data_IF_506630684535
#
_entry.id   IF_506630684535
#
_cell.length_a   1.000
_cell.length_b   1.000
_cell.length_c   1.000
_cell.angle_alpha   90.00
_cell.angle_beta   90.00
_cell.angle_gamma   90.00
#
_symmetry.space_group_name_H-M   'P 1'
#
loop_
_entity.id
_entity.type
_entity.pdbx_description
1 polymer ?
#
# COMPACT_ATOMS: atom_id res chain seq x y z
N UNK A 1 -19.37 -104.09 54.60
CA UNK A 1 -20.48 -104.00 53.66
C UNK A 1 -20.57 -102.75 53.33
N UNK A 2 -20.74 -102.66 51.78
CA UNK A 2 -21.19 -101.30 50.79
C UNK A 2 -20.35 -100.25 50.83
N UNK A 3 -20.01 -99.20 49.42
CA UNK A 3 -19.34 -97.65 49.57
C UNK A 3 -20.31 -96.86 49.17
N UNK A 4 -19.87 -95.54 49.13
CA UNK A 4 -20.50 -94.25 48.53
C UNK A 4 -19.22 -93.57 48.39
N UNK A 5 -18.95 -93.16 47.20
CA UNK A 5 -19.10 -92.69 45.92
C UNK A 5 -18.93 -90.79 46.10
N UNK A 6 -17.78 -91.02 45.48
CA UNK A 6 -17.27 -89.54 45.25
C UNK A 6 -17.85 -88.60 44.14
N UNK A 7 -18.62 -87.74 44.63
CA UNK A 7 -19.79 -86.74 44.55
C UNK A 7 -18.89 -85.24 43.87
N UNK A 8 -18.44 -84.91 42.86
CA UNK A 8 -18.34 -84.07 42.19
C UNK A 8 -18.86 -82.44 42.87
N UNK A 9 -18.60 -81.79 43.08
CA UNK A 9 -19.33 -80.04 42.97
C UNK A 9 -18.66 -79.22 42.46
N UNK A 10 -19.19 -78.66 41.22
CA UNK A 10 -19.25 -77.69 40.46
C UNK A 10 -18.85 -76.23 40.65
N UNK A 11 -17.93 -75.49 39.85
CA UNK A 11 -17.46 -73.91 40.41
C UNK A 11 -18.85 -73.44 39.47
N UNK A 12 -18.90 -71.88 40.33
CA UNK A 12 -19.89 -71.62 39.85
C UNK A 12 -20.50 -71.15 38.26
N UNK A 13 -21.61 -70.57 37.90
CA UNK A 13 -22.32 -70.88 36.61
C UNK A 13 -21.74 -69.44 36.25
N UNK A 14 -20.79 -69.34 35.12
CA UNK A 14 -20.48 -68.08 33.98
C UNK A 14 -22.01 -67.24 33.54
N UNK A 15 -22.39 -66.14 33.71
CA UNK A 15 -23.37 -65.93 33.32
C UNK A 15 -23.95 -65.97 31.57
N UNK A 16 -25.21 -66.47 31.19
CA UNK A 16 -25.57 -66.67 29.75
C UNK A 16 -24.79 -65.91 28.94
N UNK A 17 -24.65 -66.30 27.12
CA UNK A 17 -23.88 -65.61 26.58
C UNK A 17 -24.52 -63.97 26.08
N UNK A 18 -25.64 -63.88 26.00
CA UNK A 18 -26.65 -62.90 25.63
C UNK A 18 -26.55 -61.57 26.54
N UNK A 19 -26.45 -61.76 28.06
CA UNK A 19 -25.40 -61.02 28.82
C UNK A 19 -24.19 -60.37 28.86
N UNK A 20 -23.38 -60.96 28.87
CA UNK A 20 -22.10 -61.06 28.35
C UNK A 20 -22.01 -59.95 27.00
N UNK A 21 -22.90 -60.35 26.12
CA UNK A 21 -22.47 -59.31 25.12
C UNK A 21 -23.35 -57.65 25.40
N UNK A 22 -24.22 -58.02 26.01
CA UNK A 22 -25.01 -56.97 26.30
C UNK A 22 -24.06 -55.83 27.37
N UNK A 23 -23.39 -56.55 28.52
CA UNK A 23 -22.04 -56.09 29.73
C UNK A 23 -20.92 -55.95 28.55
N UNK A 24 -20.09 -56.66 27.28
CA UNK A 24 -19.27 -55.91 27.01
C UNK A 24 -19.80 -54.38 25.72
N UNK A 25 -21.07 -54.25 25.66
CA UNK A 25 -21.75 -52.89 24.73
C UNK A 25 -21.90 -51.92 25.70
N UNK A 26 -22.19 -52.14 26.98
CA UNK A 26 -22.63 -51.37 27.62
C UNK A 26 -21.19 -50.61 28.44
N UNK A 27 -19.95 -51.45 28.47
CA UNK A 27 -18.47 -50.77 28.99
C UNK A 27 -17.56 -50.56 27.38
N UNK A 28 -18.59 -51.17 26.11
CA UNK A 28 -17.72 -49.82 25.16
C UNK A 28 -18.37 -48.57 24.92
N UNK A 29 -19.76 -49.02 25.37
CA UNK A 29 -20.22 -47.38 25.47
C UNK A 29 -19.86 -46.48 26.14
N UNK A 30 -19.48 -47.23 27.59
CA UNK A 30 -19.01 -46.01 29.12
C UNK A 30 -17.60 -46.02 28.60
N UNK A 31 -16.55 -46.41 28.23
CA UNK A 31 -15.11 -46.35 27.38
C UNK A 31 -15.15 -45.52 26.28
N UNK A 32 -16.02 -45.84 25.24
CA UNK A 32 -16.26 -44.30 24.67
C UNK A 32 -17.01 -43.02 24.57
N UNK A 33 -17.86 -43.09 25.71
CA UNK A 33 -18.47 -41.90 26.17
C UNK A 33 -17.62 -41.52 27.34
N UNK A 34 -16.33 -42.06 27.56
CA UNK A 34 -15.45 -41.61 28.91
C UNK A 34 -14.04 -40.85 27.60
N UNK A 35 -13.91 -41.63 26.87
CA UNK A 35 -13.11 -41.27 25.75
C UNK A 35 -13.44 -39.86 24.69
N UNK A 36 -14.58 -39.83 24.16
CA UNK A 36 -15.51 -38.72 24.16
C UNK A 36 -15.67 -37.20 24.97
N UNK A 37 -15.70 -37.40 25.93
CA UNK A 37 -15.74 -36.53 27.42
C UNK A 37 -14.45 -36.07 27.59
N UNK A 38 -13.17 -36.71 27.37
CA UNK A 38 -11.86 -36.34 27.43
C UNK A 38 -11.39 -35.76 26.27
N UNK A 39 -11.69 -36.35 24.93
CA UNK A 39 -11.27 -34.96 24.00
C UNK A 39 -12.17 -33.95 24.29
N UNK A 40 -13.86 -34.07 25.02
CA UNK A 40 -14.58 -32.42 25.11
C UNK A 40 -13.75 -31.63 25.88
N UNK A 41 -12.94 -32.31 27.13
CA UNK A 41 -11.76 -31.84 27.66
C UNK A 41 -11.01 -30.93 27.50
N UNK A 42 -10.40 -32.03 26.80
CA UNK A 42 -9.14 -31.65 26.24
C UNK A 42 -9.08 -30.53 24.70
N UNK A 43 -10.28 -30.57 24.21
CA UNK A 43 -10.96 -29.40 23.38
C UNK A 43 -10.92 -28.17 23.69
N UNK A 44 -11.97 -28.47 25.04
CA UNK A 44 -12.31 -27.84 25.98
C UNK A 44 -10.88 -26.86 27.05
N UNK A 45 -9.40 -27.80 27.00
CA UNK A 45 -8.65 -27.20 27.63
C UNK A 45 -7.36 -26.62 26.00
N UNK A 46 -8.13 -27.07 24.84
CA UNK A 46 -7.25 -26.03 24.18
C UNK A 46 -8.17 -25.11 23.30
N UNK A 47 -9.51 -24.99 24.22
CA UNK A 47 -10.15 -23.97 23.86
C UNK A 47 -9.77 -23.28 24.95
N UNK A 48 -9.83 -23.02 26.65
CA UNK A 48 -9.41 -22.69 27.16
C UNK A 48 -8.62 -22.31 28.01
N UNK A 49 -7.70 -23.27 26.57
CA UNK A 49 -5.55 -22.61 26.52
C UNK A 49 -5.82 -21.48 26.05
N UNK A 50 -6.82 -20.72 25.71
CA UNK A 50 -6.92 -19.57 25.02
C UNK A 50 -6.07 -18.66 25.63
N UNK A 51 -5.06 -18.04 24.63
CA UNK A 51 -4.16 -17.17 24.85
C UNK A 51 -3.06 -17.11 25.95
N UNK A 52 -2.18 -18.07 26.56
CA UNK A 52 -1.02 -18.06 26.00
C UNK A 52 0.10 -17.37 24.89
N UNK A 53 -0.66 -16.35 24.18
CA UNK A 53 0.33 -15.83 23.18
C UNK A 53 1.16 -14.50 24.54
N UNK A 54 2.65 -15.85 24.81
CA UNK A 54 3.71 -14.77 25.37
C UNK A 54 3.07 -13.39 24.83
N UNK A 55 2.96 -12.29 25.42
CA UNK A 55 2.87 -10.96 25.08
C UNK A 55 4.27 -10.46 24.73
N UNK A 56 4.77 -10.22 23.52
CA UNK A 56 5.94 -9.73 22.70
C UNK A 56 6.40 -8.63 23.62
N UNK A 57 6.84 -8.95 25.01
CA UNK A 57 7.30 -7.64 25.13
C UNK A 57 8.01 -6.48 24.89
N UNK A 58 7.81 -6.27 23.54
CA UNK A 58 8.24 -5.10 22.72
C UNK A 58 8.78 -3.85 23.64
N UNK A 59 10.45 -3.75 23.56
CA UNK A 59 11.01 -3.02 24.43
C UNK A 59 10.59 -1.11 23.83
N UNK A 60 9.45 -0.45 24.31
CA UNK A 60 9.38 1.03 23.76
C UNK A 60 10.19 1.94 23.31
N UNK A 61 9.59 1.99 22.19
CA UNK A 61 11.48 2.76 21.82
C UNK A 61 11.45 4.28 22.68
N UNK A 62 12.85 4.43 22.19
CA UNK A 62 12.88 5.77 22.93
C UNK A 62 12.58 6.90 22.37
N UNK A 63 11.38 7.55 22.15
CA UNK A 63 10.97 8.38 21.13
C UNK A 63 10.36 9.82 22.23
N UNK A 64 10.28 10.98 21.43
CA UNK A 64 9.58 12.14 22.75
C UNK A 64 8.15 11.42 22.07
N UNK A 65 7.37 11.77 23.37
CA UNK A 65 5.67 11.55 23.42
C UNK A 65 4.81 11.64 22.26
N UNK A 66 5.24 12.68 21.47
CA UNK A 66 4.79 13.60 20.26
C UNK A 66 4.78 12.51 19.24
N UNK A 67 6.27 11.80 19.02
CA UNK A 67 6.30 10.71 18.03
C UNK A 67 5.86 9.38 18.31
N UNK A 68 5.22 9.31 19.56
CA UNK A 68 4.75 7.51 19.57
C UNK A 68 3.47 7.44 18.86
N UNK A 69 2.49 8.51 18.53
CA UNK A 69 1.23 7.78 17.94
C UNK A 69 1.58 7.87 16.55
N UNK A 70 2.52 7.67 16.06
CA UNK A 70 2.82 7.43 14.86
C UNK A 70 3.67 6.30 14.63
N UNK A 71 4.13 5.48 15.34
CA UNK A 71 4.51 4.37 15.69
C UNK A 71 3.73 3.37 16.06
N UNK A 72 3.14 2.48 15.17
CA UNK A 72 2.74 1.09 15.49
C UNK A 72 2.85 0.32 15.46
N UNK A 73 2.74 -1.48 16.22
CA UNK A 73 2.78 -2.56 15.87
C UNK A 73 1.67 -3.43 15.45
N UNK A 74 1.68 -3.31 14.07
CA UNK A 74 0.96 -3.87 13.22
C UNK A 74 0.80 -5.43 14.10
N UNK A 75 -0.39 -6.25 13.82
CA UNK A 75 -0.85 -7.35 14.14
C UNK A 75 -1.63 -8.08 12.98
N UNK A 76 -0.98 -8.35 11.83
CA UNK A 76 -1.66 -8.71 10.26
C UNK A 76 -2.23 -10.22 11.01
N UNK A 77 -3.71 -10.68 10.68
CA UNK A 77 -4.19 -11.85 10.42
C UNK A 77 -4.09 -12.27 9.68
N UNK A 78 -3.31 -12.77 8.89
CA UNK A 78 -3.18 -13.38 7.10
C UNK A 78 -1.52 -13.49 7.65
N UNK A 79 -0.90 -13.51 8.73
CA UNK A 79 0.37 -14.00 8.75
C UNK A 79 0.79 -13.56 9.78
N UNK A 80 2.16 -14.12 10.55
CA UNK A 80 2.70 -13.72 11.64
C UNK A 80 3.71 -12.97 10.99
N UNK A 81 4.20 -11.76 11.65
CA UNK A 81 5.15 -11.11 11.35
C UNK A 81 6.76 -11.40 12.17
N UNK A 82 7.13 -12.56 12.88
CA UNK A 82 7.37 -13.24 13.43
C UNK A 82 8.60 -12.63 14.25
N UNK A 83 10.01 -12.65 13.73
CA UNK A 83 11.36 -11.37 14.40
C UNK A 83 10.95 -9.68 14.11
N UNK A 84 10.07 -9.69 13.52
CA UNK A 84 9.60 -8.27 13.05
C UNK A 84 8.14 -8.11 13.70
N UNK A 85 7.58 -8.31 14.73
CA UNK A 85 6.71 -8.10 15.24
C UNK A 85 7.31 -7.11 16.48
N UNK A 86 8.46 -6.48 16.90
CA UNK A 86 9.11 -5.45 17.82
C UNK A 86 9.64 -4.16 16.89
N UNK A 87 9.10 -4.68 15.48
CA UNK A 87 9.70 -3.83 14.49
C UNK A 87 8.77 -2.67 14.62
N UNK A 88 8.73 -1.38 15.34
CA UNK A 88 7.40 -0.18 14.68
C UNK A 88 7.48 0.42 13.62
N UNK A 89 6.27 0.04 13.31
CA UNK A 89 5.73 0.78 11.40
C UNK A 89 5.43 2.16 11.72
N UNK A 90 5.82 2.84 10.60
CA UNK A 90 5.05 4.27 10.83
C UNK A 90 4.68 4.19 9.24
N UNK A 91 2.75 4.70 9.35
CA UNK A 91 2.18 4.49 8.56
C UNK A 91 1.95 5.89 7.60
N UNK A 92 2.10 5.52 6.32
CA UNK A 92 1.96 7.09 5.43
C UNK A 92 1.06 6.93 4.18
N UNK A 93 0.37 8.09 3.71
CA UNK A 93 0.16 8.47 2.74
C UNK A 93 0.93 9.18 1.27
N UNK A 94 0.82 8.94 0.43
CA UNK A 94 1.92 9.33 -0.65
C UNK A 94 0.90 10.44 -1.05
N UNK A 95 0.47 11.45 -1.48
CA UNK A 95 -0.56 12.19 -2.19
C UNK A 95 -0.18 13.15 -3.01
N UNK A 96 -0.98 12.78 -4.78
CA UNK A 96 -0.34 13.70 -5.26
C UNK A 96 -1.41 13.80 -6.68
N UNK A 97 -1.18 14.57 -8.22
CA UNK A 97 -2.01 14.78 -9.06
C UNK A 97 -1.22 13.70 -10.51
N UNK A 98 -1.78 13.35 -11.37
CA UNK A 98 -1.32 12.28 -12.30
C UNK A 98 -0.09 13.47 -12.92
N UNK A 99 1.20 12.68 -13.77
CA UNK A 99 1.93 13.20 -13.98
C UNK A 99 2.86 14.20 -13.05
N UNK A 100 2.85 14.00 -11.77
CA UNK A 100 3.67 14.68 -11.39
C UNK A 100 5.01 14.36 -10.66
N UNK A 101 5.44 13.16 -11.23
CA UNK A 101 6.72 12.22 -10.52
C UNK A 101 6.56 10.86 -9.72
N UNK A 102 4.80 10.89 -9.02
CA UNK A 102 4.94 10.33 -7.97
C UNK A 102 5.13 8.89 -8.36
N UNK A 103 5.00 8.42 -9.53
CA UNK A 103 5.38 7.15 -9.83
C UNK A 103 7.04 6.68 -9.91
N UNK A 104 7.54 7.72 -10.17
CA UNK A 104 8.94 7.93 -9.89
C UNK A 104 9.94 7.68 -8.34
N UNK A 105 9.06 8.65 -7.93
CA UNK A 105 8.76 8.91 -6.34
C UNK A 105 8.67 7.75 -5.85
N UNK A 106 7.90 7.30 -5.64
CA UNK A 106 7.28 5.93 -5.33
C UNK A 106 8.83 4.48 -5.59
N UNK A 107 8.73 4.65 -6.84
CA UNK A 107 9.86 3.65 -6.80
C UNK A 107 11.13 4.01 -6.44
N UNK A 108 11.70 5.10 -5.44
CA UNK A 108 12.77 5.63 -5.17
C UNK A 108 12.58 4.78 -3.46
N UNK A 109 11.28 5.22 -3.03
CA UNK A 109 11.00 5.07 -1.88
C UNK A 109 10.66 3.93 -1.75
N UNK A 110 10.47 2.50 -2.71
CA UNK A 110 10.42 1.22 -2.83
C UNK A 110 11.84 0.75 -3.06
N UNK A 111 12.96 1.19 -3.06
CA UNK A 111 14.22 0.86 -3.12
C UNK A 111 15.17 0.83 -1.62
N UNK A 112 14.11 1.61 -0.92
CA UNK A 112 14.74 1.06 0.32
C UNK A 112 13.90 -0.44 0.87
N UNK A 113 15.27 -0.92 1.77
CA UNK A 113 14.68 -2.36 2.28
C UNK A 113 13.50 -2.06 3.63
N UNK A 114 13.61 -1.23 4.09
CA UNK A 114 12.42 -0.66 5.32
C UNK A 114 11.51 -0.22 4.63
N UNK A 115 11.00 0.64 3.21
CA UNK A 115 9.95 1.20 2.86
C UNK A 115 9.31 0.55 2.58
N UNK A 116 7.73 0.34 1.92
CA UNK A 116 6.82 0.13 1.06
C UNK A 116 5.72 0.57 0.77
N UNK A 117 5.77 0.98 -0.36
CA UNK A 117 4.34 1.60 -0.63
C UNK A 117 4.00 0.71 -1.89
N UNK A 118 2.40 0.21 -1.61
CA UNK A 118 1.63 -0.32 -2.28
C UNK A 118 0.72 0.38 -3.72
N UNK A 119 1.25 1.44 -4.24
CA UNK A 119 0.46 1.76 -5.58
C UNK A 119 -0.54 2.28 -5.09
N UNK A 120 -1.48 2.77 -5.91
CA UNK A 120 -2.55 3.48 -5.91
C UNK A 120 -3.64 2.35 -5.84
N UNK A 121 -3.48 1.89 -5.30
CA UNK A 121 -4.38 0.96 -4.41
C UNK A 121 -6.21 0.94 -4.55
N UNK A 122 -6.52 2.73 -4.63
CA UNK A 122 -7.90 3.68 -4.85
C UNK A 122 -7.75 3.98 -6.53
N UNK A 123 -7.60 3.56 -7.10
CA UNK A 123 -7.66 3.48 -8.39
C UNK A 123 -9.16 2.61 -8.55
N UNK A 124 -9.36 1.52 -8.11
CA UNK A 124 -10.32 0.91 -8.46
C UNK A 124 -11.44 1.09 -7.46
N UNK A 125 -12.64 0.97 -8.28
CA UNK A 125 -13.89 2.07 -7.85
C UNK A 125 -14.36 1.42 -6.58
N UNK A 126 -14.41 -0.05 -6.53
CA UNK A 126 -14.73 -0.74 -5.74
C UNK A 126 -14.19 -0.39 -4.42
N UNK A 127 -13.32 -0.13 -4.21
CA UNK A 127 -12.57 0.46 -2.69
C UNK A 127 -13.10 2.10 -2.15
N UNK A 128 -13.34 2.71 -2.66
CA UNK A 128 -13.42 3.95 -3.23
C UNK A 128 -15.34 4.15 -3.49
N UNK A 129 -16.17 3.42 -3.06
CA UNK A 129 -17.73 3.92 -3.58
C UNK A 129 -18.23 4.59 -2.33
N UNK A 130 -17.86 4.38 -1.23
CA UNK A 130 -18.22 5.45 -0.28
C UNK A 130 -16.95 5.20 0.97
N UNK A 131 -17.35 5.95 1.94
CA UNK A 131 -16.56 6.24 3.20
C UNK A 131 -16.15 4.72 4.39
N UNK A 132 -17.38 4.08 4.11
CA UNK A 132 -17.32 3.06 4.28
C UNK A 132 -15.96 2.05 4.19
N UNK A 133 -15.83 1.65 2.71
CA UNK A 133 -15.16 0.92 2.03
C UNK A 133 -13.89 1.66 1.44
N UNK A 134 -13.89 2.55 2.02
CA UNK A 134 -12.24 3.69 1.88
C UNK A 134 -11.74 2.91 3.60
N UNK A 135 -12.84 2.96 4.66
CA UNK A 135 -11.57 2.82 5.75
C UNK A 135 -11.60 1.43 6.29
N UNK A 136 -12.34 0.72 5.07
CA UNK A 136 -11.82 -1.09 5.96
C UNK A 136 -10.67 -1.12 4.51
N UNK A 137 -10.61 -0.64 3.42
CA UNK A 137 -9.74 -0.79 2.21
C UNK A 137 -8.17 -0.21 3.26
N UNK A 138 -8.41 1.04 3.91
CA UNK A 138 -7.02 1.57 4.60
C UNK A 138 -6.84 0.93 5.73
N UNK A 139 -7.50 0.14 6.82
CA UNK A 139 -7.43 -0.64 7.87
C UNK A 139 -6.81 -2.12 7.23
N UNK A 140 -7.47 -2.59 6.05
CA UNK A 140 -7.11 -3.85 5.87
C UNK A 140 -5.29 -3.38 5.48
N UNK A 141 -4.66 -2.50 5.21
CA UNK A 141 -3.42 -1.53 4.45
C UNK A 141 -2.47 -1.85 5.66
N UNK A 142 -3.16 -0.49 6.58
CA UNK A 142 -2.31 -0.41 8.04
C UNK A 142 -2.16 -1.58 8.79
N UNK A 143 -3.04 -2.60 8.81
CA UNK A 143 -2.73 -3.25 10.02
C UNK A 143 -1.85 -4.81 9.45
N UNK A 144 -1.82 -4.31 8.10
CA UNK A 144 -0.38 -5.23 7.07
C UNK A 144 -1.55 -6.21 6.53
N UNK A 145 -2.32 -6.69 6.98
CA UNK A 145 -3.36 -7.32 6.11
C UNK A 145 -3.16 -7.34 4.45
N UNK A 146 -2.54 -6.31 3.87
CA UNK A 146 -2.76 -6.38 2.39
C UNK A 146 -1.26 -7.06 1.64
N UNK A 147 -1.55 -7.69 0.71
CA UNK A 147 -0.91 -8.70 0.20
C UNK A 147 0.25 -7.50 -1.20
N UNK A 148 1.35 -8.12 -0.63
CA UNK A 148 2.08 -7.29 -0.74
C UNK A 148 3.19 -8.33 -1.74
N UNK A 149 3.36 -8.40 -3.56
CA UNK A 149 3.95 -8.69 -4.56
C UNK A 149 5.74 -8.81 -4.04
N UNK A 150 6.22 -7.95 -3.37
CA UNK A 150 7.88 -7.53 -3.29
C UNK A 150 7.62 -7.66 -1.71
N UNK A 151 8.17 -9.28 -1.50
CA UNK A 151 8.80 -9.59 -0.11
C UNK A 151 10.13 -8.48 -0.42
N UNK A 152 10.09 -7.90 1.46
CA UNK A 152 11.25 -7.43 2.05
C UNK A 152 12.04 -8.26 2.47
N UNK A 153 13.65 -8.37 2.14
CA UNK A 153 14.30 -8.71 3.24
C UNK A 153 14.94 -8.25 4.73
N UNK A 154 14.02 -7.24 4.96
CA UNK A 154 14.21 -6.55 5.89
C UNK A 154 12.80 -6.60 6.36
N UNK A 155 12.48 -5.98 7.84
CA UNK A 155 11.66 -5.46 8.42
C UNK A 155 11.11 -4.64 7.95
N UNK A 156 9.68 -4.27 7.38
CA UNK A 156 8.89 -2.87 7.13
C UNK A 156 9.06 -2.04 8.25
N UNK A 157 9.83 -0.89 8.00
CA UNK A 157 9.25 0.05 9.28
C UNK A 157 8.81 0.89 8.79
N UNK A 158 8.57 1.51 7.49
CA UNK A 158 7.19 2.74 6.54
C UNK A 158 6.93 1.80 5.80
N UNK A 159 5.00 1.89 6.01
CA UNK A 159 4.35 1.00 4.79
C UNK A 159 3.03 2.10 4.43
N UNK A 160 2.72 1.89 3.54
CA UNK A 160 1.87 3.24 2.99
C UNK A 160 1.56 2.89 1.61
N UNK A 161 0.76 3.84 1.14
CA UNK A 161 -0.26 3.90 -0.41
C UNK A 161 0.44 4.90 -0.73
N UNK A 162 -0.02 5.46 -2.32
CA UNK A 162 -0.13 6.29 -2.97
C UNK A 162 -1.42 6.85 -3.39
N UNK A 163 -2.12 7.76 -3.42
CA UNK A 163 -3.56 8.09 -3.51
C UNK A 163 -2.86 9.22 -4.18
N UNK A 164 -3.95 9.08 -5.61
CA UNK A 164 -3.92 10.12 -6.71
C UNK A 164 -5.44 11.47 -6.23
N UNK A 165 -5.27 12.70 -6.24
CA UNK A 165 -6.77 13.49 -6.01
C UNK A 165 -7.85 13.19 -6.66
N UNK A 166 -7.20 12.47 -7.93
CA UNK A 166 -8.23 12.10 -8.85
C UNK A 166 -9.16 10.41 -8.54
N UNK A 167 -8.35 10.17 -7.55
CA UNK A 167 -9.42 9.14 -6.92
C UNK A 167 -10.13 8.84 -5.70
N UNK A 168 -10.57 10.04 -5.34
CA UNK A 168 -11.37 10.61 -3.76
C UNK A 168 -11.21 10.21 -3.10
N UNK A 169 -9.80 11.24 -3.06
CA UNK A 169 -9.26 11.05 -2.05
C UNK A 169 -9.49 12.53 -1.17
N UNK A 170 -10.32 13.57 -1.96
CA UNK A 170 -11.02 14.43 -1.36
C UNK A 170 -12.25 14.78 -1.32
N UNK A 171 -12.81 13.45 -1.85
CA UNK A 171 -14.44 13.16 -1.36
C UNK A 171 -15.14 13.03 -0.09
N UNK A 172 -14.38 12.55 0.49
CA UNK A 172 -14.91 12.46 2.06
C UNK A 172 -13.38 12.87 2.95
N UNK A 173 -13.19 14.20 2.65
CA UNK A 173 -11.77 14.92 3.15
C UNK A 173 -11.49 14.53 4.60
N UNK A 174 -12.70 15.49 5.34
CA UNK A 174 -13.23 15.08 6.80
C UNK A 174 -13.04 13.75 7.40
N UNK A 175 -13.54 13.20 7.36
CA UNK A 175 -13.76 11.22 7.43
C UNK A 175 -12.34 10.94 7.34
N UNK A 176 -11.70 11.05 5.88
CA UNK A 176 -10.44 10.86 5.49
C UNK A 176 -9.27 11.13 6.67
N UNK A 177 -9.12 12.67 7.00
CA UNK A 177 -8.25 13.56 8.17
C UNK A 177 -8.58 13.23 8.82
N UNK A 178 -9.87 12.80 9.59
CA UNK A 178 -9.83 12.46 11.26
C UNK A 178 -9.38 10.61 11.16
N UNK A 179 -9.56 10.11 10.18
CA UNK A 179 -8.72 8.76 9.85
C UNK A 179 -7.19 8.61 10.20
N UNK A 180 -6.71 9.55 9.47
CA UNK A 180 -5.56 9.52 9.47
C UNK A 180 -5.04 10.10 10.46
N UNK A 181 -5.44 11.22 11.14
CA UNK A 181 -4.74 11.33 12.45
C UNK A 181 -4.78 10.44 13.43
N UNK A 182 -6.47 10.07 13.66
CA UNK A 182 -6.44 8.69 14.93
C UNK A 182 -5.56 7.66 14.71
N UNK A 183 -5.27 7.55 13.38
CA UNK A 183 -4.70 6.37 13.34
C UNK A 183 -3.16 6.42 13.02
N UNK A 184 -2.30 8.02 13.41
CA UNK A 184 -1.17 8.49 13.12
C UNK A 184 -0.45 8.24 11.66
N UNK A 185 -1.23 8.52 10.55
CA UNK A 185 -0.66 8.54 9.40
C UNK A 185 0.17 9.85 8.72
N UNK A 186 1.20 9.90 8.58
CA UNK A 186 1.63 11.05 8.26
C UNK A 186 1.55 11.21 6.31
N UNK A 187 1.44 12.37 6.02
CA UNK A 187 1.06 12.48 4.73
C UNK A 187 2.42 12.98 3.91
N UNK A 188 2.35 12.56 2.76
CA UNK A 188 3.50 13.54 1.73
C UNK A 188 2.88 13.83 0.62
N UNK A 189 2.96 14.88 0.44
CA UNK A 189 2.46 15.48 -0.67
C UNK A 189 3.30 15.73 -1.53
N UNK A 190 3.38 15.30 -3.16
CA UNK A 190 4.14 15.58 -3.60
C UNK A 190 3.46 16.08 -5.04
N UNK A 191 3.84 17.34 -5.52
CA UNK A 191 2.90 18.26 -6.66
C UNK A 191 4.15 18.35 -7.74
N UNK A 192 4.05 19.36 -8.63
CA UNK A 192 4.33 19.73 -9.82
C UNK A 192 4.44 21.05 -9.91
N UNK A 193 5.83 21.82 -9.72
CA UNK A 193 5.48 23.16 -10.19
C UNK A 193 4.71 23.47 -11.34
N UNK A 194 5.33 23.01 -12.33
CA UNK A 194 4.81 23.24 -14.03
C UNK A 194 3.91 22.28 -13.97
N UNK A 195 2.64 23.07 -13.77
CA UNK A 195 1.05 22.59 -13.84
C UNK A 195 1.25 22.80 -15.48
N UNK A 196 1.65 23.51 -16.55
CA UNK A 196 1.62 23.72 -18.28
C UNK A 196 1.88 21.96 -18.67
N UNK A 197 3.42 22.13 -17.99
CA UNK A 197 3.66 20.40 -18.43
C UNK A 197 3.01 19.46 -18.44
N UNK A 198 3.12 19.54 -16.34
CA UNK A 198 1.88 18.77 -16.37
C UNK A 198 0.60 18.16 -17.18
N UNK A 199 -0.03 19.26 -17.40
CA UNK A 199 -0.95 19.33 -18.64
C UNK A 199 -0.63 18.38 -20.18
N UNK A 200 0.47 18.99 -20.45
CA UNK A 200 0.98 18.35 -21.60
C UNK A 200 1.23 17.23 -21.25
N UNK A 201 1.78 16.51 -20.31
CA UNK A 201 2.06 15.14 -20.08
C UNK A 201 0.74 14.65 -19.53
N UNK A 202 -0.37 14.91 -19.19
CA UNK A 202 -1.69 14.55 -19.09
C UNK A 202 -2.02 13.73 -20.99
N UNK A 203 -2.35 14.71 -21.30
CA UNK A 203 -2.92 15.12 -22.59
C UNK A 203 -2.09 13.68 -23.47
N UNK A 204 -0.92 13.33 -22.90
CA UNK A 204 0.44 12.50 -24.14
C UNK A 204 0.08 11.23 -23.70
N UNK A 205 -0.35 10.77 -22.17
CA UNK A 205 -0.77 9.84 -21.87
C UNK A 205 -2.01 9.24 -21.47
N UNK A 206 -2.96 10.23 -22.06
CA UNK A 206 -4.65 9.35 -22.03
C UNK A 206 -4.70 9.34 -23.86
N UNK A 207 -3.69 10.33 -24.69
CA UNK A 207 -3.82 9.51 -26.55
C UNK A 207 -2.96 7.87 -25.99
N UNK A 208 -2.21 7.93 -25.25
CA UNK A 208 -1.39 6.50 -25.16
C UNK A 208 -2.69 5.39 -24.93
N UNK A 209 -3.13 5.86 -23.83
CA UNK A 209 -3.68 4.82 -23.03
C UNK A 209 -5.43 4.67 -24.13
N UNK A 210 -5.78 5.56 -24.95
CA UNK A 210 -6.81 5.65 -26.19
C UNK A 210 -6.24 4.72 -27.43
N UNK A 211 -5.08 5.00 -27.65
CA UNK A 211 -3.99 4.06 -28.64
C UNK A 211 -3.93 2.65 -28.22
N UNK A 212 -3.56 2.32 -27.20
CA UNK A 212 -3.67 1.14 -26.54
C UNK A 212 -4.92 0.50 -26.90
N UNK A 213 -6.18 0.82 -26.53
CA UNK A 213 -7.12 -0.07 -26.51
C UNK A 213 -7.31 -0.41 -28.23
N UNK A 214 -6.96 0.37 -29.19
CA UNK A 214 -7.17 -0.09 -30.28
C UNK A 214 -5.72 -0.99 -30.95
N UNK A 215 -4.50 -1.04 -30.43
CA UNK A 215 -3.46 -1.69 -31.33
C UNK A 215 -2.47 -2.53 -30.04
N UNK A 216 -3.50 -3.07 -29.06
CA UNK A 216 -2.94 -4.39 -28.60
C UNK A 216 -1.46 -4.99 -28.35
N UNK A 217 0.09 -3.73 -28.33
CA UNK A 217 1.43 -4.36 -28.67
C UNK A 217 2.10 -3.05 -27.73
N UNK A 218 2.26 -4.20 -26.59
CA UNK A 218 3.40 -3.01 -25.89
C UNK A 218 4.74 -3.32 -26.49
N UNK A 219 5.24 -2.34 -26.80
CA UNK A 219 7.08 -2.03 -27.53
C UNK A 219 7.30 -0.31 -27.40
N UNK A 220 8.45 -0.29 -26.63
CA UNK A 220 8.91 1.44 -25.89
C UNK A 220 7.99 2.61 -26.32
N UNK A 221 7.12 2.66 -25.04
CA UNK A 221 5.77 3.23 -24.93
C UNK A 221 6.74 4.95 -24.16
N UNK A 222 7.65 4.68 -23.88
CA UNK A 222 8.33 6.48 -23.38
C UNK A 222 8.89 7.17 -24.53
N UNK A 223 9.64 6.47 -25.56
CA UNK A 223 9.94 6.82 -26.86
C UNK A 223 8.40 7.38 -27.91
N UNK A 224 7.56 6.83 -27.71
CA UNK A 224 5.99 7.19 -28.46
C UNK A 224 5.37 8.13 -27.63
N UNK A 225 5.51 8.16 -26.90
CA UNK A 225 4.91 9.24 -25.71
C UNK A 225 5.63 10.42 -26.06
N UNK A 226 6.94 10.40 -25.85
CA UNK A 226 8.23 11.65 -26.29
C UNK A 226 8.09 12.10 -27.94
N UNK A 227 7.37 11.41 -28.60
CA UNK A 227 7.49 11.98 -30.01
C UNK A 227 5.68 12.58 -30.18
N UNK A 228 4.98 12.26 -29.47
CA UNK A 228 3.37 12.65 -29.34
C UNK A 228 3.44 14.20 -29.48
N UNK A 229 2.66 14.70 -29.74
CA UNK A 229 2.49 16.70 -29.62
C UNK A 229 1.14 17.16 -29.39
N UNK A 230 0.63 16.88 -28.31
CA UNK A 230 -0.56 17.43 -28.23
C UNK A 230 -1.35 18.72 -28.42
N UNK A 231 -2.40 18.62 -29.21
CA UNK A 231 -3.14 20.30 -29.25
C UNK A 231 -3.53 20.78 -27.78
N UNK A 232 -3.45 22.36 -27.26
CA UNK A 232 -3.75 22.11 -26.39
C UNK A 232 -4.78 23.35 -26.43
N UNK A 233 -6.20 23.13 -26.00
CA UNK A 233 -7.25 23.93 -25.81
C UNK A 233 -7.03 24.99 -25.32
N UNK A 234 -6.88 26.56 -26.06
CA UNK A 234 -6.27 27.72 -25.92
C UNK A 234 -6.99 28.31 -24.58
N UNK A 235 -8.54 27.71 -25.04
CA UNK A 235 -9.71 28.85 -24.58
C UNK A 235 -9.73 27.94 -23.13
N UNK A 236 -9.72 26.90 -22.62
CA UNK A 236 -9.92 26.83 -21.41
C UNK A 236 -8.60 26.65 -20.75
N UNK A 237 -7.12 26.89 -21.55
CA UNK A 237 -5.97 26.29 -20.42
C UNK A 237 -5.65 27.42 -18.98
N UNK A 238 -5.97 28.83 -19.30
CA UNK A 238 -5.96 29.15 -17.83
C UNK A 238 -6.76 28.64 -16.55
N UNK A 239 -8.28 28.68 -17.17
CA UNK A 239 -9.26 28.15 -16.19
C UNK A 239 -9.12 26.75 -15.55
N UNK A 240 -8.14 26.03 -16.59
CA UNK A 240 -7.77 24.25 -16.20
C UNK A 240 -6.36 24.34 -15.38
N UNK A 241 -5.63 25.63 -15.55
CA UNK A 241 -4.28 25.99 -14.91
C UNK A 241 -5.49 26.27 -13.31
N UNK A 242 -5.69 27.46 -13.60
CA UNK A 242 -6.52 27.74 -12.27
C UNK A 242 -7.16 27.37 -11.66
N UNK A 243 -8.06 26.33 -11.83
CA UNK A 243 -8.57 24.96 -11.13
C UNK A 243 -7.62 24.06 -10.43
N UNK A 244 -6.56 23.65 -11.12
CA UNK A 244 -6.10 22.99 -10.64
C UNK A 244 -5.06 23.15 -9.63
N UNK A 245 -4.39 24.60 -9.75
CA UNK A 245 -3.71 24.96 -8.52
C UNK A 245 -4.45 25.45 -7.41
N UNK A 246 -6.19 25.67 -7.46
CA UNK A 246 -7.35 25.76 -6.25
C UNK A 246 -6.93 24.30 -5.73
N UNK A 247 -7.59 23.57 -6.55
CA UNK A 247 -7.72 21.85 -6.16
C UNK A 247 -6.59 21.82 -5.14
N UNK A 248 -5.46 21.46 -5.92
CA UNK A 248 -3.97 21.37 -5.11
C UNK A 248 -4.20 22.25 -3.44
N UNK A 249 -4.31 23.67 -3.33
CA UNK A 249 -4.68 24.93 -2.41
C UNK A 249 -5.49 24.03 -1.38
N UNK A 250 -6.81 24.01 -1.83
CA UNK A 250 -7.71 23.32 -0.94
C UNK A 250 -7.57 22.16 -0.58
N UNK A 251 -6.57 20.89 -1.14
CA UNK A 251 -6.19 19.76 -0.46
C UNK A 251 -5.12 19.91 0.54
N UNK A 252 -4.08 21.31 0.62
CA UNK A 252 -3.37 21.36 1.48
C UNK A 252 -4.29 21.59 2.49
N UNK A 253 -4.73 23.03 2.60
CA UNK A 253 -6.00 23.35 3.22
C UNK A 253 -7.05 22.17 4.33
N UNK A 254 -7.38 21.50 3.50
CA UNK A 254 -8.34 20.30 4.39
C UNK A 254 -7.49 19.07 5.13
N UNK A 255 -6.30 19.10 4.41
CA UNK A 255 -5.63 18.07 5.41
C UNK A 255 -4.39 18.84 6.36
N UNK A 256 -4.20 20.45 6.68
CA UNK A 256 -3.18 20.89 7.39
C UNK A 256 -3.02 20.44 8.98
N UNK A 257 -4.05 19.83 9.47
CA UNK A 257 -4.06 19.04 10.86
C UNK A 257 -3.16 17.81 11.19
N UNK A 258 -2.70 17.51 9.95
CA UNK A 258 -2.32 16.13 9.10
C UNK A 258 -0.51 16.36 9.78
N UNK A 259 -0.27 15.58 10.25
CA UNK A 259 1.51 15.54 10.15
C UNK A 259 1.85 15.03 8.41
N UNK A 260 2.32 16.19 8.01
CA UNK A 260 2.87 16.15 6.09
C UNK A 260 3.71 16.76 5.97
N UNK A 261 4.41 16.35 4.99
CA UNK A 261 5.43 17.31 4.10
C UNK A 261 5.01 17.53 2.71
N UNK A 262 5.45 18.73 2.36
CA UNK A 262 4.96 18.99 0.66
C UNK A 262 6.26 19.31 0.01
N UNK A 263 6.49 18.46 -1.03
CA UNK A 263 7.27 18.50 -1.71
C UNK A 263 6.91 19.21 -3.30
N UNK A 264 8.28 19.29 -3.77
CA UNK A 264 7.55 19.23 -5.47
C UNK A 264 8.98 18.75 -5.87
N UNK A 265 8.42 18.16 -7.34
CA UNK A 265 9.23 16.99 -8.21
C UNK A 265 10.40 18.14 -8.39
N UNK A 266 10.09 19.27 -8.94
CA UNK A 266 11.23 19.93 -9.24
C UNK A 266 12.41 20.05 -7.97
N UNK A 267 12.52 20.20 -7.22
CA UNK A 267 12.54 20.66 -5.87
C UNK A 267 13.83 19.12 -5.65
N UNK A 268 12.79 17.97 -5.61
CA UNK A 268 13.54 16.43 -5.47
C UNK A 268 14.73 16.51 -6.69
N UNK A 269 14.46 16.79 -7.59
CA UNK A 269 15.30 16.67 -8.73
C UNK A 269 16.30 17.43 -8.62
N UNK A 270 15.78 18.80 -8.30
CA UNK A 270 17.74 19.81 -7.69
C UNK A 270 18.45 19.40 -6.91
N UNK A 271 17.35 19.01 -5.62
CA UNK A 271 17.99 18.98 -4.22
C UNK A 271 17.91 17.34 -3.69
N UNK A 272 19.13 16.51 -4.42
CA UNK A 272 18.83 15.37 -3.23
C UNK A 272 19.05 15.07 -2.25
N UNK A 273 19.01 16.39 -0.79
CA UNK A 273 18.49 16.19 0.06
C UNK A 273 17.74 15.83 0.48
N UNK A 274 16.41 16.47 -0.13
CA UNK A 274 14.95 16.24 -0.18
C UNK A 274 14.74 14.60 -0.01
N UNK A 275 15.29 13.78 -0.46
CA UNK A 275 15.42 12.45 -0.09
C UNK A 275 15.89 12.00 0.93
N UNK A 276 16.59 12.73 1.40
CA UNK A 276 17.62 12.32 3.08
C UNK A 276 16.06 12.76 4.19
N UNK A 277 15.41 13.48 3.92
CA UNK A 277 14.60 14.42 4.86
C UNK A 277 13.41 13.54 5.06
N UNK A 278 13.07 13.19 3.58
CA UNK A 278 11.62 12.24 3.37
C UNK A 278 12.17 10.93 4.59
N UNK A 279 13.31 10.37 3.86
CA UNK A 279 13.60 9.15 5.02
C UNK A 279 13.47 9.57 6.87
N UNK A 280 13.72 10.42 6.54
CA UNK A 280 13.87 10.79 8.36
C UNK A 280 12.50 11.26 8.63
N UNK A 281 11.43 12.34 7.78
CA UNK A 281 10.55 12.12 7.85
C UNK A 281 9.43 10.59 8.55
N UNK A 282 9.87 9.57 7.47
CA UNK A 282 9.60 8.50 7.46
C UNK A 282 9.99 7.50 9.10
N UNK A 283 10.94 7.66 9.63
CA UNK A 283 11.60 7.61 10.83
C UNK A 283 12.12 5.98 10.10
N UNK A 284 13.05 5.67 9.17
CA UNK A 284 13.82 5.18 8.61
C UNK A 284 15.41 5.49 8.57
N UNK A 285 16.40 4.52 8.66
CA UNK A 285 17.52 5.17 8.64
C UNK A 285 18.13 5.63 6.67
N UNK A 286 18.72 6.44 6.84
CA UNK A 286 19.04 7.32 5.69
C UNK A 286 20.01 6.34 4.80
N UNK A 287 19.14 5.59 3.72
CA UNK A 287 19.89 5.06 2.67
C UNK A 287 19.86 5.92 1.27
N UNK A 288 20.64 5.36 0.58
CA UNK A 288 20.93 6.03 -0.82
C UNK A 288 19.56 4.98 -1.50
N UNK A 289 18.63 5.70 -2.15
CA UNK A 289 17.65 5.26 -3.11
C UNK A 289 17.74 5.27 -4.55
N UNK A 290 17.28 4.40 -5.01
CA UNK A 290 17.51 4.43 -6.45
C UNK A 290 16.51 4.02 -7.53
N UNK A 291 16.28 4.43 -8.57
CA UNK A 291 14.77 3.84 -9.46
C UNK A 291 15.21 4.17 -10.91
N UNK A 292 15.05 3.01 -11.54
CA UNK A 292 14.82 2.62 -12.84
C UNK A 292 14.04 3.38 -14.28
N UNK A 293 13.04 4.29 -13.28
CA UNK A 293 12.08 5.17 -13.76
C UNK A 293 12.96 5.91 -14.67
N UNK A 294 12.74 6.28 -15.78
CA UNK A 294 13.00 7.22 -16.81
C UNK A 294 11.85 8.40 -17.29
N UNK A 295 12.67 9.13 -16.97
CA UNK A 295 11.59 10.56 -17.64
C UNK A 295 11.08 10.17 -18.82
N UNK A 296 9.83 10.63 -19.14
CA UNK A 296 9.55 10.49 -20.97
C UNK A 296 9.63 11.72 -21.06
N UNK A 297 9.02 13.04 -20.51
CA UNK A 297 9.37 14.11 -21.58
C UNK A 297 10.75 15.03 -21.18
N UNK A 298 11.74 14.57 -22.07
CA UNK A 298 12.96 15.18 -21.93
C UNK A 298 13.07 16.22 -23.25
N UNK A 299 12.45 16.47 -23.80
CA UNK A 299 12.38 18.31 -24.72
C UNK A 299 11.73 19.45 -23.57
N UNK A 300 12.37 20.50 -24.43
CA UNK A 300 12.15 22.23 -23.80
C UNK A 300 10.25 21.83 -24.57
N UNK A 301 9.74 23.01 -23.61
CA UNK A 301 8.01 22.73 -23.99
C UNK A 301 7.38 23.25 -25.31
N UNK A 302 8.10 23.81 -26.33
CA UNK A 302 8.06 24.01 -27.46
C UNK A 302 7.91 22.92 -28.42
N UNK A 303 8.87 22.07 -28.33
CA UNK A 303 8.99 20.74 -28.97
C UNK A 303 7.97 19.58 -28.01
N UNK A 304 6.79 19.69 -27.49
CA UNK A 304 6.46 18.86 -26.72
C UNK A 304 4.85 19.56 -27.19
N UNK A 305 4.62 20.59 -27.88
CA UNK A 305 2.89 21.27 -27.87
C UNK A 305 2.68 21.25 -29.37
N UNK A 306 2.09 21.34 -30.12
CA UNK A 306 2.04 21.25 -31.69
C UNK A 306 1.37 22.93 -31.88
N UNK A 307 0.54 23.28 -31.27
CA UNK A 307 0.00 25.05 -31.35
C UNK A 307 0.83 25.43 -30.29
N UNK A 308 2.44 25.58 -30.23
CA UNK A 308 2.87 25.84 -29.09
C UNK A 308 3.10 27.65 -29.23
N UNK A 309 2.54 28.57 -30.15
CA UNK A 309 2.24 30.04 -30.32
C UNK A 309 1.33 30.24 -29.76
N UNK A 310 0.33 29.43 -30.21
CA UNK A 310 -0.76 30.28 -29.37
C UNK A 310 -1.00 29.79 -28.21
N UNK A 311 -0.55 28.97 -27.53
CA UNK A 311 -0.23 28.47 -26.08
C UNK A 311 0.95 29.39 -25.67
N UNK A 312 1.55 30.02 -25.72
CA UNK A 312 2.93 30.71 -25.27
C UNK A 312 1.92 32.19 -25.85
N UNK A 313 1.59 32.93 -26.60
CA UNK A 313 1.09 33.94 -26.70
C UNK A 313 -0.36 33.67 -25.68
N UNK A 314 -1.46 32.64 -25.23
CA UNK A 314 -2.10 33.21 -24.58
C UNK A 314 -1.72 33.18 -22.79
N UNK A 315 -0.39 32.77 -23.01
CA UNK A 315 -0.06 32.68 -21.16
C UNK A 315 0.62 33.79 -21.24
N UNK A 316 1.61 34.08 -21.87
CA UNK A 316 2.85 35.76 -22.27
C UNK A 316 1.62 36.76 -21.46
N UNK A 317 2.26 37.37 -21.03
CA UNK A 317 1.51 38.69 -20.22
C UNK A 317 0.60 38.03 -18.49
N UNK A 318 0.31 37.16 -18.88
CA UNK A 318 -0.75 36.49 -17.38
C UNK A 318 0.16 36.34 -16.14
N UNK A 319 -0.05 36.01 -15.64
CA UNK A 319 0.57 35.72 -14.45
C UNK A 319 1.02 34.07 -14.17
N UNK A 320 0.72 33.32 -15.04
CA UNK A 320 1.00 32.05 -15.23
C UNK A 320 2.26 32.04 -16.57
N UNK A 321 2.42 33.03 -17.20
CA UNK A 321 4.05 33.36 -18.11
C UNK A 321 5.04 32.62 -17.36
N UNK A 322 5.31 32.63 -15.96
CA UNK A 322 6.05 31.66 -15.65
C UNK A 322 6.32 30.05 -15.79
N UNK A 323 5.40 29.61 -16.23
CA UNK A 323 5.09 28.40 -17.00
C UNK A 323 5.78 27.47 -18.02
N UNK A 324 6.19 28.83 -19.03
CA UNK A 324 6.96 28.95 -20.09
C UNK A 324 8.50 28.46 -19.96
N UNK A 325 8.59 29.21 -19.04
CA UNK A 325 10.54 29.24 -18.56
C UNK A 325 11.19 27.83 -18.23
N UNK A 326 10.77 26.48 -18.55
CA UNK A 326 11.04 25.42 -18.73
C UNK A 326 11.99 24.83 -17.56
N UNK A 327 12.03 25.54 -16.35
CA UNK A 327 12.88 25.44 -15.21
C UNK A 327 13.30 24.03 -14.60
N UNK A 328 11.96 22.86 -15.38
CA UNK A 328 11.76 21.46 -15.09
C UNK A 328 13.19 20.46 -15.97
N UNK A 329 13.82 21.58 -16.75
CA UNK A 329 14.57 20.86 -18.02
C UNK A 329 15.89 20.05 -17.50
N UNK A 330 15.97 20.32 -16.32
CA UNK A 330 17.32 19.86 -15.49
C UNK A 330 17.40 18.48 -15.73
N UNK A 331 18.16 17.90 -16.78
CA UNK A 331 18.04 16.64 -16.45
C UNK A 331 18.46 15.66 -15.17
N UNK A 332 18.04 14.50 -14.72
CA UNK A 332 18.14 14.15 -13.49
C UNK A 332 19.43 13.30 -13.99
N UNK A 333 20.36 13.61 -12.80
CA UNK A 333 21.94 12.92 -12.90
C UNK A 333 21.65 11.77 -13.41
N UNK A 334 21.91 11.56 -14.85
CA UNK A 334 22.67 9.71 -15.33
C UNK A 334 23.06 9.29 -14.13
N UNK A 335 22.83 8.37 -13.56
CA UNK A 335 22.91 7.25 -12.82
C UNK A 335 23.48 6.24 -13.77
N UNK A 336 24.47 5.82 -14.69
CA UNK A 336 24.87 5.06 -15.59
C UNK A 336 23.98 4.10 -15.86
N UNK A 337 23.49 4.23 -17.20
CA UNK A 337 22.67 3.08 -17.97
C UNK A 337 23.54 2.23 -18.31
N UNK A 338 23.96 1.01 -17.96
CA UNK A 338 23.95 -0.45 -18.81
C UNK A 338 22.36 -0.58 -19.42
N UNK A 339 22.47 -0.87 -20.69
CA UNK A 339 21.32 -1.11 -21.66
C UNK A 339 20.40 -2.40 -21.02
N UNK A 340 19.40 -1.74 -21.54
CA UNK A 340 18.63 -2.97 -21.62
C UNK A 340 18.14 -3.74 -20.48
N UNK A 341 16.64 -3.63 -20.09
CA UNK A 341 15.89 -4.79 -19.52
C UNK A 341 14.36 -4.33 -18.97
N UNK A 342 13.35 -5.07 -19.65
CA UNK A 342 12.36 -5.05 -19.82
C UNK A 342 11.53 -4.68 -18.39
N UNK A 343 10.34 -3.83 -18.65
CA UNK A 343 9.69 -3.80 -17.08
C UNK A 343 8.02 -4.29 -17.51
N UNK A 344 7.53 -5.90 -16.92
CA UNK A 344 6.37 -5.99 -17.39
C UNK A 344 5.54 -5.46 -16.59
N UNK A 345 4.90 -4.30 -16.89
CA UNK A 345 3.69 -4.07 -15.65
C UNK A 345 2.77 -5.59 -15.86
N UNK A 346 2.96 -5.83 -14.50
CA UNK A 346 1.86 -6.94 -14.44
C UNK A 346 0.34 -6.53 -14.05
N UNK A 347 -0.68 -6.93 -14.47
CA UNK A 347 -2.06 -6.84 -14.20
C UNK A 347 -1.90 -7.28 -12.74
N UNK A 348 -2.17 -6.34 -11.77
CA UNK A 348 -3.41 -7.00 -10.47
C UNK A 348 -4.60 -7.52 -11.02
N UNK A 349 -4.94 -8.65 -11.25
CA UNK A 349 -5.99 -8.66 -11.33
C UNK A 349 -5.95 -10.12 -10.06
N UNK A 350 -6.16 -10.01 -8.91
CA UNK A 350 -7.12 -10.72 -8.02
C UNK A 350 -7.62 -10.05 -7.44
#
# INVERSE_FOLDING_TARGET
MHPYSLKSSKGAPFPPRPILVVLIAIFGFYVCYISFNQITLENRYEENSGEVQAEIHCRKPRLPHEELRYVHFPKPESYSRGECSCNPVRSFVLVSMQRSGSGWFETLLNSHPNISSNGEIFNRVDRRENISSILQTLDKLYNLDWFTSAAKNECTAAFGLKWMLNQGFMDHHDDIANYLNKKGVSVIFLFRKNTLRRLISVLANDYDRDAKQLNGTHKSHAEILAKFKPVLDVSNLIPNIRNAEKYIRDCLDHFNTIRHMILYYEDIVRNRNALFQVQEFLGVPVRKLVSRQVKIHTSPLPGLVRNWDDVSNKLNGTQYAHFLDGADYVHPPQQQLHRTYCITVRKYEQ
#
